data_IF_113497633316
#
_entry.id   IF_113497633316
#
_cell.length_a   1.000
_cell.length_b   1.000
_cell.length_c   1.000
_cell.angle_alpha   90.00
_cell.angle_beta   90.00
_cell.angle_gamma   90.00
#
_symmetry.space_group_name_H-M   'P 1'
#
loop_
_entity.id
_entity.type
_entity.pdbx_description
1 polymer ?
#
# COMPACT_ATOMS: atom_id res chain seq x y z
N UNK A 1 0.67 9.73 68.20
CA UNK A 1 0.77 10.93 67.77
C UNK A 1 1.77 10.58 66.30
N UNK A 2 1.32 10.47 65.10
CA UNK A 2 2.23 10.57 63.86
C UNK A 2 1.18 11.83 62.90
N UNK A 3 1.93 12.68 62.68
CA UNK A 3 0.99 13.50 61.96
C UNK A 3 0.92 13.35 60.20
N UNK A 4 0.05 13.64 60.47
CA UNK A 4 -1.09 13.87 58.78
C UNK A 4 -0.25 14.54 57.66
N UNK A 5 0.50 13.82 56.75
CA UNK A 5 1.20 14.56 55.50
C UNK A 5 0.03 14.89 54.46
N UNK A 6 -0.43 16.23 54.18
CA UNK A 6 -1.34 16.87 53.17
C UNK A 6 -1.24 16.36 51.77
N UNK A 7 -1.95 15.93 51.33
CA UNK A 7 -2.28 15.82 50.20
C UNK A 7 -2.31 17.07 49.21
N UNK A 8 -1.28 17.47 48.15
CA UNK A 8 -1.29 18.13 47.15
C UNK A 8 -2.43 18.19 46.79
N UNK A 9 -2.98 19.31 45.80
CA UNK A 9 -4.38 19.24 45.16
C UNK A 9 -4.02 19.57 43.71
N UNK A 10 -4.73 18.30 43.68
CA UNK A 10 -4.28 17.35 41.74
C UNK A 10 -5.40 18.51 41.26
N UNK A 11 -4.57 19.43 40.74
CA UNK A 11 -5.79 20.05 39.75
C UNK A 11 -6.74 19.22 38.81
N UNK A 12 -8.21 18.88 39.13
CA UNK A 12 -8.81 19.10 37.64
C UNK A 12 -9.23 20.33 37.08
N UNK A 13 -8.15 19.43 35.50
CA UNK A 13 -8.40 20.40 34.64
C UNK A 13 -9.42 19.49 33.74
N UNK A 14 -10.43 20.19 34.06
CA UNK A 14 -11.61 19.44 32.96
C UNK A 14 -11.39 19.86 31.68
N UNK A 15 -10.31 18.90 30.74
CA UNK A 15 -10.65 19.19 29.17
C UNK A 15 -12.54 19.15 28.72
N UNK A 16 -12.92 20.41 28.38
CA UNK A 16 -14.03 20.71 27.93
C UNK A 16 -13.69 20.04 26.27
N UNK A 17 -14.04 18.30 26.35
CA UNK A 17 -14.03 18.28 24.94
C UNK A 17 -15.32 18.45 23.68
N UNK A 18 -15.11 19.89 23.72
CA UNK A 18 -15.87 20.83 22.41
C UNK A 18 -16.39 19.52 21.52
N UNK A 19 -17.57 19.90 21.28
CA UNK A 19 -18.73 18.77 20.67
C UNK A 19 -17.91 18.52 19.12
N UNK A 20 -17.72 17.46 19.23
CA UNK A 20 -17.22 16.69 18.09
C UNK A 20 -18.32 16.48 17.19
N UNK A 21 -17.79 17.34 16.19
CA UNK A 21 -18.76 17.58 14.78
C UNK A 21 -19.12 16.21 14.48
N UNK A 22 -20.01 15.34 14.12
CA UNK A 22 -20.26 14.38 13.30
C UNK A 22 -19.37 14.15 12.25
N UNK A 23 -19.16 13.06 11.73
CA UNK A 23 -18.22 12.76 10.81
C UNK A 23 -18.86 12.64 9.85
N UNK A 24 -19.42 13.63 8.85
CA UNK A 24 -20.29 13.64 7.63
C UNK A 24 -19.92 12.15 6.51
N UNK A 25 -21.44 12.00 6.87
CA UNK A 25 -21.11 10.60 5.70
C UNK A 25 -20.38 10.66 4.36
N UNK A 26 -19.66 10.37 4.47
CA UNK A 26 -18.44 10.23 2.88
C UNK A 26 -19.45 9.82 1.80
N UNK A 27 -20.40 10.32 0.82
CA UNK A 27 -20.57 9.37 -0.23
C UNK A 27 -19.58 9.75 -1.14
N UNK A 28 -18.74 8.64 -1.36
CA UNK A 28 -17.59 8.70 -2.16
C UNK A 28 -18.18 8.29 -3.44
N UNK A 29 -18.19 9.39 -4.44
CA UNK A 29 -18.77 9.24 -6.12
C UNK A 29 -17.55 9.26 -6.67
N UNK A 30 -18.01 8.03 -7.47
CA UNK A 30 -16.01 8.07 -8.07
C UNK A 30 -16.47 9.79 -9.44
N UNK A 31 -15.41 10.43 -9.45
CA UNK A 31 -15.31 11.53 -10.37
C UNK A 31 -15.30 11.32 -11.79
N UNK A 32 -15.09 10.36 -12.49
CA UNK A 32 -14.20 10.00 -13.71
C UNK A 32 -13.87 8.72 -14.13
N UNK A 33 -14.84 7.86 -14.83
CA UNK A 33 -14.80 6.47 -15.18
C UNK A 33 -13.46 6.61 -16.68
N UNK A 34 -12.18 6.54 -16.09
CA UNK A 34 -11.34 6.43 -16.92
C UNK A 34 -11.61 5.46 -18.36
N UNK A 35 -11.46 4.14 -17.73
CA UNK A 35 -11.53 3.29 -18.55
C UNK A 35 -12.79 3.84 -19.76
N UNK A 36 -13.60 4.08 -19.87
CA UNK A 36 -15.25 4.25 -20.33
C UNK A 36 -14.53 5.87 -21.15
N UNK A 37 -13.29 6.54 -20.92
CA UNK A 37 -12.93 7.90 -21.34
C UNK A 37 -11.65 7.55 -22.51
N UNK A 38 -11.07 6.32 -21.84
CA UNK A 38 -9.50 5.98 -22.86
C UNK A 38 -9.29 4.84 -22.77
N UNK A 39 -10.19 3.92 -23.16
CA UNK A 39 -10.11 2.46 -23.53
C UNK A 39 -8.74 2.00 -23.89
N UNK A 40 -8.18 2.14 -25.25
CA UNK A 40 -7.17 1.98 -25.55
C UNK A 40 -5.80 2.37 -24.75
N UNK A 41 -5.70 3.30 -23.87
CA UNK A 41 -4.47 3.58 -22.83
C UNK A 41 -4.67 2.73 -21.98
N UNK A 42 -6.20 2.28 -21.18
CA UNK A 42 -6.68 1.90 -20.00
C UNK A 42 -6.28 0.16 -20.70
N UNK A 43 -6.33 -0.66 -21.79
CA UNK A 43 -6.19 -1.62 -22.66
C UNK A 43 -4.59 -2.16 -22.49
N UNK A 44 -3.55 -0.89 -22.88
CA UNK A 44 -2.31 -1.14 -22.73
C UNK A 44 -1.71 -1.37 -21.56
N UNK A 45 -1.84 -0.39 -20.69
CA UNK A 45 -1.85 -0.35 -19.31
C UNK A 45 -2.12 -1.63 -18.40
N UNK A 46 -2.78 -2.21 -18.48
CA UNK A 46 -3.13 -3.69 -18.45
C UNK A 46 -2.68 -4.85 -18.80
N UNK A 47 -2.50 -4.59 -20.08
CA UNK A 47 -0.99 -5.50 -20.85
C UNK A 47 0.14 -5.33 -20.37
N UNK A 48 0.60 -4.48 -19.77
CA UNK A 48 2.30 -4.04 -19.30
C UNK A 48 1.85 -4.64 -18.10
N UNK A 49 0.81 -4.80 -17.28
CA UNK A 49 0.81 -5.65 -15.93
C UNK A 49 0.54 -6.57 -16.21
N UNK A 50 0.25 -7.36 -16.90
CA UNK A 50 -0.09 -9.17 -17.15
C UNK A 50 1.54 -9.26 -17.84
N UNK A 51 2.40 -8.84 -18.20
CA UNK A 51 3.39 -8.81 -18.74
C UNK A 51 4.89 -8.91 -17.19
N UNK A 52 4.73 -8.18 -16.41
CA UNK A 52 4.91 -8.39 -15.34
C UNK A 52 5.01 -9.33 -14.20
N UNK A 53 3.71 -10.17 -14.84
CA UNK A 53 3.55 -11.31 -14.22
C UNK A 53 4.28 -12.63 -14.19
N UNK A 54 4.73 -12.30 -15.86
CA UNK A 54 5.79 -13.28 -16.16
C UNK A 54 6.86 -13.16 -16.27
N UNK A 55 7.68 -12.08 -15.40
CA UNK A 55 8.45 -11.34 -15.51
C UNK A 55 9.91 -12.20 -14.19
N UNK A 56 11.02 -12.04 -14.17
CA UNK A 56 11.81 -12.33 -12.61
C UNK A 56 11.29 -12.28 -11.87
N UNK A 57 10.47 -11.58 -10.74
CA UNK A 57 9.85 -11.14 -9.72
C UNK A 57 9.15 -11.98 -9.06
N UNK A 58 8.65 -12.89 -8.15
CA UNK A 58 8.14 -13.85 -7.66
C UNK A 58 6.95 -13.07 -7.34
N UNK A 59 5.76 -13.86 -8.09
CA UNK A 59 4.28 -13.29 -7.59
C UNK A 59 3.95 -12.54 -6.41
N UNK A 60 4.42 -13.54 -5.39
CA UNK A 60 4.37 -13.07 -4.02
C UNK A 60 4.69 -11.69 -3.60
N UNK A 61 6.29 -11.38 -3.83
CA UNK A 61 6.36 -10.17 -3.97
C UNK A 61 5.80 -9.35 -4.70
N UNK A 62 5.66 -9.58 -5.81
CA UNK A 62 4.99 -8.24 -6.69
C UNK A 62 3.51 -8.09 -5.82
N UNK A 63 3.00 -9.01 -5.11
CA UNK A 63 1.70 -8.63 -4.24
C UNK A 63 1.78 -7.57 -3.08
N UNK A 64 3.19 -7.91 -2.47
CA UNK A 64 3.60 -6.88 -1.12
C UNK A 64 3.70 -5.63 -2.07
N UNK A 65 4.90 -5.43 -3.30
CA UNK A 65 4.97 -4.17 -3.31
C UNK A 65 3.41 -3.22 -3.67
N UNK A 66 2.83 -3.81 -4.15
CA UNK A 66 1.56 -3.19 -4.92
C UNK A 66 1.07 -3.11 -3.55
N UNK A 67 0.59 -3.64 -2.82
CA UNK A 67 0.50 -3.01 -1.32
C UNK A 67 0.81 -2.19 -0.38
N UNK A 68 2.39 -2.10 -0.84
CA UNK A 68 3.04 -1.16 0.49
C UNK A 68 2.92 0.39 -0.66
N UNK A 69 3.18 0.37 -2.05
CA UNK A 69 3.03 1.35 -2.93
C UNK A 69 1.56 2.11 -2.68
N UNK A 70 0.74 1.20 -2.80
CA UNK A 70 -0.80 1.65 -2.63
C UNK A 70 -1.14 2.23 -1.18
N UNK A 71 -0.67 1.87 -0.05
CA UNK A 71 -0.79 2.34 1.32
C UNK A 71 0.13 4.19 1.23
N UNK A 72 1.42 3.65 0.48
CA UNK A 72 2.17 4.81 0.87
C UNK A 72 1.28 5.95 -0.10
N UNK A 73 0.70 5.70 -1.12
CA UNK A 73 0.10 6.85 -1.80
C UNK A 73 -1.62 7.21 -1.74
N UNK A 74 -1.94 6.25 -0.80
CA UNK A 74 -2.99 6.55 -0.40
C UNK A 74 -4.19 6.05 -1.18
N UNK A 75 -3.74 5.13 -2.08
CA UNK A 75 -4.54 4.95 -2.81
C UNK A 75 -6.08 3.63 -2.16
N UNK A 76 -7.32 3.83 -1.62
CA UNK A 76 -8.08 3.32 -1.08
C UNK A 76 -8.57 1.93 -2.32
N UNK A 77 -8.31 2.40 -3.44
CA UNK A 77 -8.79 1.53 -4.18
C UNK A 77 -8.41 0.40 -4.68
N UNK A 78 -7.07 0.81 -5.11
CA UNK A 78 -5.84 -0.31 -5.16
C UNK A 78 -5.40 -1.07 -3.98
N UNK A 79 -5.50 -0.69 -2.79
CA UNK A 79 -4.91 -1.37 -1.23
C UNK A 79 -6.01 -2.46 -1.26
N UNK A 80 -7.31 -2.09 -1.28
CA UNK A 80 -8.55 -2.90 -1.19
C UNK A 80 -8.23 -4.03 -1.98
N UNK A 81 -8.38 -3.69 -3.61
CA UNK A 81 -7.94 -4.78 -4.74
C UNK A 81 -6.71 -5.86 -3.71
N UNK A 82 -5.89 -5.41 -3.86
CA UNK A 82 -4.14 -5.73 -3.90
C UNK A 82 -4.33 -6.86 -2.44
N UNK A 83 -4.91 -7.17 -1.10
CA UNK A 83 -5.13 -7.05 -0.17
C UNK A 83 -5.80 -8.75 -0.47
N UNK A 84 -7.09 -8.04 -1.06
CA UNK A 84 -8.04 -9.37 -1.25
C UNK A 84 -7.44 -10.56 -2.33
N UNK A 85 -6.48 -9.63 -3.18
CA UNK A 85 -6.11 -10.67 -4.23
C UNK A 85 -4.31 -11.65 -3.72
N UNK A 86 -4.14 -10.59 -2.33
CA UNK A 86 -2.97 -10.97 -1.57
C UNK A 86 -3.47 -12.52 -0.76
N UNK A 87 -4.38 -12.05 -0.28
CA UNK A 87 -5.13 -13.12 0.83
C UNK A 87 -5.41 -14.54 -0.31
N UNK A 88 -6.18 -14.48 -1.22
CA UNK A 88 -6.70 -15.76 -2.05
C UNK A 88 -5.84 -16.21 -2.98
N UNK A 89 -4.37 -15.54 -2.37
CA UNK A 89 -3.39 -16.43 -3.12
C UNK A 89 -2.24 -17.54 -1.71
N UNK A 90 -2.54 -16.83 -0.67
CA UNK A 90 -2.12 -17.43 0.50
C UNK A 90 -1.54 -16.59 1.00
N UNK A 91 -0.93 -15.43 1.09
CA UNK A 91 -0.24 -14.47 2.02
C UNK A 91 -0.68 -14.32 2.85
N UNK A 92 -0.35 -14.31 4.37
CA UNK A 92 -0.48 -14.86 5.83
C UNK A 92 -1.23 -13.15 6.43
N UNK A 93 -2.37 -13.26 6.84
CA UNK A 93 -3.09 -12.21 7.58
C UNK A 93 -2.04 -11.19 8.24
N UNK A 94 -0.84 -11.85 9.29
CA UNK A 94 0.04 -11.31 10.62
C UNK A 94 0.84 -10.57 9.15
N UNK A 95 1.56 -11.10 7.61
CA UNK A 95 2.22 -10.33 7.12
C UNK A 95 1.45 -9.09 6.40
N UNK A 96 -0.09 -9.48 6.11
CA UNK A 96 -1.14 -8.06 5.29
C UNK A 96 -0.59 -7.14 6.23
N UNK A 97 -0.73 -7.28 7.32
CA UNK A 97 -0.72 -6.34 8.19
C UNK A 97 0.95 -5.12 8.32
N UNK A 98 1.42 -6.46 8.69
CA UNK A 98 2.71 -5.84 8.84
C UNK A 98 3.58 -5.62 7.50
N UNK A 99 3.30 -5.10 6.97
CA UNK A 99 3.42 -4.72 5.21
C UNK A 99 3.92 -3.28 5.24
N UNK A 100 3.29 -2.78 6.49
CA UNK A 100 3.37 -1.12 6.46
C UNK A 100 4.05 -0.79 7.68
N UNK A 101 4.58 -1.78 8.35
CA UNK A 101 5.72 -2.14 9.05
C UNK A 101 6.86 -3.15 9.28
N UNK A 102 7.14 -3.08 7.80
CA UNK A 102 8.22 -4.31 7.37
C UNK A 102 9.23 -4.78 7.38
N UNK A 103 9.73 -2.99 8.13
CA UNK A 103 11.23 -2.98 8.88
C UNK A 103 11.34 -3.47 10.22
N UNK A 104 10.20 -3.33 11.27
CA UNK A 104 10.30 -3.76 12.26
C UNK A 104 9.66 -5.64 12.51
N UNK A 105 9.35 -6.30 11.44
CA UNK A 105 8.66 -7.48 11.14
C UNK A 105 9.86 -8.47 10.95
N UNK A 106 9.78 -9.41 11.34
CA UNK A 106 10.35 -10.60 11.52
C UNK A 106 9.78 -11.37 10.67
N UNK A 107 9.05 -11.10 9.63
CA UNK A 107 8.21 -11.57 9.06
C UNK A 107 8.19 -11.35 7.40
N UNK A 108 9.43 -11.17 7.01
CA UNK A 108 9.94 -10.60 5.77
C UNK A 108 11.35 -11.02 5.40
N UNK A 109 11.63 -11.83 4.55
CA UNK A 109 13.04 -12.44 4.43
C UNK A 109 13.89 -10.83 3.82
N UNK A 110 15.41 -11.65 3.89
CA UNK A 110 16.56 -10.70 2.83
C UNK A 110 15.60 -9.81 1.93
N UNK A 111 15.26 -10.90 1.15
CA UNK A 111 14.75 -10.65 -0.41
C UNK A 111 13.68 -9.48 -0.38
N UNK A 112 12.62 -10.15 0.43
CA UNK A 112 11.64 -9.07 0.52
C UNK A 112 11.76 -7.90 0.78
N UNK A 113 12.29 -7.87 2.23
CA UNK A 113 13.05 -6.42 2.43
C UNK A 113 14.03 -5.11 1.69
N UNK A 114 14.63 -6.08 0.71
CA UNK A 114 15.63 -5.45 -0.28
C UNK A 114 13.79 -4.58 -1.53
N UNK A 115 13.17 -5.67 -2.03
CA UNK A 115 12.11 -5.28 -2.64
C UNK A 115 10.87 -4.60 -2.17
N UNK A 116 10.43 -4.22 -1.31
CA UNK A 116 10.25 -3.20 -0.32
C UNK A 116 10.88 -2.14 0.01
N UNK A 117 12.06 -1.82 0.03
CA UNK A 117 12.88 -0.78 0.51
C UNK A 117 13.25 -0.11 -0.86
N UNK A 118 12.84 -0.80 -2.19
CA UNK A 118 13.16 -0.42 -3.09
C UNK A 118 12.02 0.51 -3.79
N UNK A 119 10.72 -0.57 -3.56
CA UNK A 119 9.42 0.32 -3.99
C UNK A 119 9.02 1.26 -2.86
N UNK A 120 9.81 1.73 -1.80
CA UNK A 120 9.50 2.81 -0.81
C UNK A 120 10.45 3.68 -1.66
N UNK A 121 11.49 3.47 -1.77
CA UNK A 121 12.30 4.55 -2.69
C UNK A 121 11.44 5.21 -3.69
N UNK A 122 11.26 3.96 -4.76
CA UNK A 122 10.79 4.80 -6.20
C UNK A 122 9.23 4.94 -5.84
N UNK A 123 8.45 5.20 -5.12
CA UNK A 123 7.09 5.43 -4.60
C UNK A 123 7.32 7.00 -3.98
N UNK A 124 8.20 7.20 -3.27
CA UNK A 124 8.25 8.38 -2.60
C UNK A 124 9.16 8.95 -3.19
N UNK A 125 9.98 8.93 -4.30
CA UNK A 125 10.66 9.59 -5.39
C UNK A 125 11.57 10.91 -4.62
N UNK A 126 12.33 11.11 -3.63
CA UNK A 126 12.63 12.42 -2.89
C UNK A 126 13.39 13.17 -3.90
N UNK A 127 13.61 14.51 -3.90
CA UNK A 127 14.36 15.43 -4.44
C UNK A 127 15.89 15.09 -4.68
N UNK A 128 16.17 14.32 -3.71
CA UNK A 128 17.34 14.00 -4.39
C UNK A 128 18.15 12.43 -5.16
N UNK A 129 16.71 12.22 -4.91
CA UNK A 129 16.75 10.37 -6.24
C UNK A 129 16.78 9.72 -4.58
N UNK A 130 17.03 8.16 -5.48
CA UNK A 130 16.98 7.35 -4.56
C UNK A 130 18.64 6.96 -4.13
N UNK A 131 19.31 6.73 -2.61
CA UNK A 131 19.98 6.71 -2.15
C UNK A 131 21.09 5.74 -2.76
N UNK A 132 22.60 5.75 -3.32
CA UNK A 132 23.12 4.73 -3.46
C UNK A 132 22.89 3.44 -2.47
N UNK A 133 23.01 3.85 -1.28
CA UNK A 133 22.74 2.81 -0.35
C UNK A 133 21.75 2.04 -0.17
N UNK A 134 20.47 2.48 -0.79
CA UNK A 134 19.56 1.31 -1.15
C UNK A 134 20.09 0.69 -2.25
N UNK A 135 20.35 1.14 -3.49
CA UNK A 135 20.37 0.91 -4.73
C UNK A 135 21.96 -0.69 -4.26
N UNK A 136 22.87 -0.20 -3.37
CA UNK A 136 23.71 -1.32 -3.53
C UNK A 136 23.27 -2.42 -2.31
N UNK A 137 22.35 -1.94 -1.72
CA UNK A 137 21.47 -3.16 -0.60
C UNK A 137 20.49 -4.49 -1.73
N UNK A 138 20.12 -3.61 -2.57
CA UNK A 138 19.18 -4.37 -3.06
C UNK A 138 19.47 -5.05 -4.04
N UNK A 139 21.18 -4.82 -4.74
CA UNK A 139 21.93 -5.68 -5.72
C UNK A 139 22.36 -6.73 -5.18
N UNK A 140 22.54 -7.16 -3.67
CA UNK A 140 22.96 -7.77 -3.04
C UNK A 140 21.80 -8.87 -2.96
N UNK A 141 20.53 -8.52 -3.13
CA UNK A 141 19.58 -9.53 -3.38
C UNK A 141 18.89 -9.95 -4.49
N UNK A 142 19.25 -9.18 -5.52
CA UNK A 142 18.43 -9.33 -7.32
C UNK A 142 19.36 -9.38 -7.90
N UNK A 143 19.33 -9.40 -9.07
CA UNK A 143 20.20 -9.49 -10.19
C UNK A 143 19.56 -8.33 -10.79
N UNK A 144 20.26 -7.37 -12.06
CA UNK A 144 20.12 -6.71 -13.02
C UNK A 144 18.94 -6.45 -13.59
N UNK A 145 17.73 -7.81 -14.14
CA UNK A 145 16.87 -8.19 -15.06
C UNK A 145 15.96 -7.91 -13.79
N UNK A 146 15.89 -8.82 -12.26
CA UNK A 146 15.06 -8.24 -11.39
C UNK A 146 14.68 -7.07 -10.77
N UNK A 147 15.96 -6.45 -10.47
CA UNK A 147 15.90 -4.75 -10.35
C UNK A 147 14.71 -4.04 -11.61
N UNK A 148 15.18 -4.31 -12.78
CA UNK A 148 14.58 -3.83 -13.77
C UNK A 148 13.30 -4.05 -14.00
N UNK A 149 13.04 -5.56 -13.84
CA UNK A 149 11.50 -6.24 -13.49
C UNK A 149 10.60 -5.17 -12.34
N UNK A 150 11.34 -5.26 -11.28
CA UNK A 150 10.84 -4.52 -10.24
C UNK A 150 9.97 -3.36 -10.11
N UNK A 151 11.47 -2.18 -10.87
CA UNK A 151 10.96 -1.17 -10.69
C UNK A 151 10.12 -0.86 -12.37
N UNK A 152 9.99 -1.64 -13.13
CA UNK A 152 8.41 -1.32 -14.07
C UNK A 152 7.67 -1.67 -13.03
N UNK A 153 7.43 -2.55 -12.43
CA UNK A 153 6.70 -3.33 -11.39
C UNK A 153 5.64 -1.85 -10.09
N UNK A 154 6.97 -1.15 -9.81
CA UNK A 154 6.75 -0.19 -8.70
C UNK A 154 6.00 0.55 -9.70
N UNK A 155 6.25 1.56 -11.11
CA UNK A 155 5.96 2.12 -11.93
C UNK A 155 4.49 1.79 -12.19
N UNK A 156 3.98 0.55 -12.24
CA UNK A 156 2.84 0.53 -12.85
C UNK A 156 1.74 0.51 -12.07
N UNK A 157 2.27 0.38 -10.48
CA UNK A 157 1.47 0.67 -9.53
C UNK A 157 1.31 1.93 -9.45
N UNK A 158 2.29 2.76 -9.22
CA UNK A 158 2.06 4.26 -8.55
C UNK A 158 1.66 4.88 -10.14
N UNK A 159 1.63 4.19 -11.24
CA UNK A 159 0.07 4.86 -12.18
C UNK A 159 -1.18 4.16 -11.86
N UNK A 160 -1.43 3.11 -11.60
CA UNK A 160 -2.81 3.14 -10.91
C UNK A 160 -3.30 3.88 -9.93
N UNK A 161 -2.68 3.67 -9.09
CA UNK A 161 -2.75 4.57 -7.91
C UNK A 161 -2.81 6.15 -8.46
N UNK A 162 -2.68 6.77 -9.06
CA UNK A 162 -2.49 7.79 -9.22
C UNK A 162 -3.63 7.98 -10.19
N UNK A 163 -4.14 7.54 -11.27
CA UNK A 163 -5.65 7.35 -11.81
C UNK A 163 -6.54 6.76 -10.66
N UNK A 164 -6.28 6.15 -10.07
CA UNK A 164 -7.54 5.67 -8.74
C UNK A 164 -7.62 7.20 -7.56
N UNK A 165 -6.49 7.41 -7.39
CA UNK A 165 -7.10 8.33 -6.12
C UNK A 165 -7.90 10.13 -7.08
N UNK A 166 -7.00 10.05 -8.12
CA UNK A 166 -7.31 11.70 -9.12
C UNK A 166 -8.88 11.34 -9.29
N UNK A 167 -9.13 10.33 -10.11
CA UNK A 167 -10.76 9.92 -9.82
C UNK A 167 -11.58 9.39 -8.87
N UNK A 168 -11.23 9.11 -7.53
CA UNK A 168 -12.11 8.36 -6.60
C UNK A 168 -12.50 7.58 -6.92
N UNK A 169 -12.01 6.58 -7.33
CA UNK A 169 -12.71 5.01 -7.56
C UNK A 169 -12.81 4.70 -6.21
N UNK A 170 -14.24 3.81 -6.17
CA UNK A 170 -14.52 2.89 -5.15
C UNK A 170 -14.18 2.37 -4.75
N UNK A 171 -13.19 1.29 -3.49
CA UNK A 171 -13.16 0.62 -3.14
C UNK A 171 -14.07 -0.05 -2.90
N UNK A 172 -13.67 -2.15 -2.90
CA UNK A 172 -14.37 -3.02 -3.61
C UNK A 172 -15.49 -3.11 -4.55
N UNK A 173 -15.61 -1.79 -5.42
CA UNK A 173 -16.53 -1.71 -6.86
C UNK A 173 -16.02 -2.61 -7.78
N UNK A 174 -15.01 -3.01 -7.76
CA UNK A 174 -14.54 -3.94 -8.76
C UNK A 174 -13.97 -5.56 -8.09
N UNK A 175 -14.73 -5.97 -7.62
CA UNK A 175 -14.55 -7.27 -6.65
C UNK A 175 -15.43 -8.10 -7.22
N UNK A 176 -16.30 -7.99 -7.41
CA UNK A 176 -17.35 -9.58 -8.22
C UNK A 176 -16.80 -9.39 -9.78
N UNK A 177 -15.77 -8.32 -10.35
CA UNK A 177 -15.41 -8.26 -11.76
C UNK A 177 -14.26 -9.34 -11.70
N UNK A 178 -13.37 -8.73 -10.60
CA UNK A 178 -11.97 -9.27 -10.30
C UNK A 178 -12.27 -10.96 -9.27
N UNK A 179 -13.36 -11.42 -9.03
CA UNK A 179 -13.41 -12.64 -7.82
C UNK A 179 -12.40 -12.47 -6.44
N UNK A 180 -12.87 -11.35 -6.27
CA UNK A 180 -12.10 -10.61 -5.26
C UNK A 180 -12.98 -11.05 -4.16
N UNK A 181 -14.54 -11.26 -4.07
CA UNK A 181 -15.03 -11.54 -3.50
C UNK A 181 -15.02 -13.17 -2.49
N UNK A 182 -13.98 -13.48 -3.32
CA UNK A 182 -13.63 -15.04 -2.41
C UNK A 182 -12.32 -14.73 -1.29
N UNK A 183 -11.82 -13.41 -1.23
CA UNK A 183 -10.95 -12.92 0.15
C UNK A 183 -11.98 -13.40 1.17
N UNK A 184 -13.22 -13.22 1.13
CA UNK A 184 -13.78 -13.72 2.71
C UNK A 184 -13.10 -12.88 4.02
N UNK A 185 -13.21 -11.59 3.39
CA UNK A 185 -13.20 -10.45 4.74
C UNK A 185 -13.98 -10.47 5.95
N UNK A 186 -15.26 -11.09 5.64
CA UNK A 186 -16.10 -11.13 6.51
C UNK A 186 -15.97 -11.51 7.42
#
# INVERSE_FOLDING_TARGET
MVPSAGLLPFCRQTYDLGVVQPIEEVTMSQRLNAFAQSPELFKKFVEFGMLLKSGAIEQSILRLVEIRASQINGCGFCLDMHVKDAKIHGEGELRLHHVAIWRESTEFSPRERACLAWTEALTTLAAQGVPDEIYERVRTQLSEKEISDLSFAVMAINGWNRLNVGFRTVPGSADKAYGLDKAKFN
#
